data_IF_816658156464
#
_entry.id   IF_816658156464
#
_cell.length_a   1.000
_cell.length_b   1.000
_cell.length_c   1.000
_cell.angle_alpha   90.00
_cell.angle_beta   90.00
_cell.angle_gamma   90.00
#
_symmetry.space_group_name_H-M   'P 1'
#
loop_
_entity.id
_entity.type
_entity.pdbx_description
1 polymer ?
#
# COMPACT_ATOMS: atom_id res chain seq x y z
N UNK A 1 -10.68 -5.61 15.84
CA UNK A 1 -11.30 -6.59 15.06
C UNK A 1 -10.33 -7.55 14.50
N UNK A 2 -10.82 -8.50 15.84
CA UNK A 2 -9.66 -9.26 15.94
C UNK A 2 -9.11 -10.49 14.40
N UNK A 3 -9.94 -10.56 13.52
CA UNK A 3 -9.67 -11.33 12.39
C UNK A 3 -8.32 -10.24 11.87
N UNK A 4 -8.84 -9.19 11.37
CA UNK A 4 -8.18 -8.09 10.46
C UNK A 4 -6.89 -8.07 11.45
N UNK A 5 -6.54 -7.68 12.59
CA UNK A 5 -5.36 -7.44 13.48
C UNK A 5 -4.64 -8.69 13.10
N UNK A 6 -4.53 -9.88 13.02
CA UNK A 6 -4.18 -11.17 13.01
C UNK A 6 -3.73 -11.32 12.13
N UNK A 7 -4.19 -10.87 10.67
CA UNK A 7 -3.83 -10.80 9.39
C UNK A 7 -2.62 -9.65 8.97
N UNK A 8 -3.30 -8.43 9.84
CA UNK A 8 -1.74 -7.60 9.60
C UNK A 8 -0.54 -7.85 10.42
N UNK A 9 -0.94 -8.56 11.20
CA UNK A 9 0.23 -8.83 12.62
C UNK A 9 1.05 -10.21 11.31
N UNK A 10 0.15 -10.75 10.99
CA UNK A 10 0.89 -11.80 9.93
C UNK A 10 1.50 -11.78 8.77
N UNK A 11 0.87 -10.74 8.07
CA UNK A 11 1.81 -10.27 6.98
C UNK A 11 2.63 -9.20 7.29
N UNK A 12 2.59 -8.04 8.00
CA UNK A 12 3.71 -7.59 8.85
C UNK A 12 4.60 -8.30 9.18
N UNK A 13 4.69 -9.46 9.74
CA UNK A 13 5.44 -10.06 10.27
C UNK A 13 6.76 -10.70 9.39
N UNK A 14 5.85 -11.25 8.03
CA UNK A 14 6.43 -12.05 6.95
C UNK A 14 7.71 -10.51 6.00
N UNK A 15 6.59 -9.73 5.69
CA UNK A 15 7.51 -8.47 5.21
C UNK A 15 8.26 -7.82 5.94
N UNK A 16 8.67 -7.81 7.61
CA UNK A 16 9.52 -7.27 8.00
C UNK A 16 10.75 -8.33 7.87
N UNK A 17 10.82 -9.58 7.22
CA UNK A 17 11.92 -10.57 7.56
C UNK A 17 13.04 -9.72 6.68
N UNK A 18 14.25 -9.33 7.07
CA UNK A 18 15.53 -8.89 6.16
C UNK A 18 15.47 -9.75 4.89
N UNK A 19 15.51 -11.09 4.41
CA UNK A 19 15.37 -11.89 3.85
C UNK A 19 14.06 -11.41 2.65
N UNK A 20 12.61 -11.31 3.03
CA UNK A 20 11.62 -11.01 2.36
C UNK A 20 12.33 -9.30 1.79
N UNK A 21 12.58 -8.61 2.56
CA UNK A 21 13.00 -7.01 1.82
C UNK A 21 14.10 -6.89 1.22
N UNK A 22 15.30 -7.65 1.06
CA UNK A 22 16.10 -8.03 -0.06
C UNK A 22 15.82 -8.72 -1.39
N UNK A 23 14.95 -9.79 -0.37
CA UNK A 23 13.90 -10.33 -2.23
C UNK A 23 13.19 -8.98 -2.90
N UNK A 24 12.46 -8.59 -2.20
CA UNK A 24 11.76 -7.26 -2.74
C UNK A 24 12.46 -6.45 -3.20
N UNK A 25 13.43 -5.84 -2.49
CA UNK A 25 14.39 -5.20 -2.75
C UNK A 25 15.03 -5.11 -4.34
N UNK A 26 15.56 -6.36 -4.87
CA UNK A 26 15.56 -6.75 -5.51
C UNK A 26 15.01 -6.47 -6.90
N UNK A 27 13.70 -6.80 -6.58
CA UNK A 27 12.59 -6.43 -7.89
C UNK A 27 12.16 -4.75 -7.71
N UNK A 28 13.14 -4.08 -7.45
CA UNK A 28 12.65 -2.27 -7.07
C UNK A 28 11.45 -1.70 -6.48
N UNK A 29 11.07 -2.93 -5.29
CA UNK A 29 10.21 -2.57 -4.44
C UNK A 29 10.69 -2.28 -2.92
N UNK A 30 9.68 -1.30 -2.51
CA UNK A 30 10.25 -0.55 -1.57
C UNK A 30 8.97 -1.75 -0.51
N UNK A 31 9.37 -2.19 0.98
CA UNK A 31 8.43 -2.32 2.12
C UNK A 31 7.95 -1.35 2.19
N UNK A 32 6.54 -1.01 2.28
CA UNK A 32 6.07 0.18 3.50
C UNK A 32 4.78 -0.34 4.40
N UNK A 33 4.95 -0.75 5.67
CA UNK A 33 3.72 -1.56 6.34
C UNK A 33 3.12 -0.22 7.21
N UNK A 34 1.95 0.06 6.68
CA UNK A 34 0.72 0.84 7.33
C UNK A 34 -0.24 0.25 8.26
N UNK A 35 -0.53 0.38 9.22
CA UNK A 35 -1.70 -0.20 9.64
C UNK A 35 -3.25 0.13 9.08
N UNK A 36 -3.87 -1.19 9.42
CA UNK A 36 -5.17 -1.32 8.38
C UNK A 36 -5.52 0.39 8.26
N UNK A 37 -6.20 0.84 9.10
CA UNK A 37 -6.93 1.99 9.19
C UNK A 37 -5.80 3.44 8.20
N UNK A 38 -4.61 3.09 8.59
CA UNK A 38 -3.83 3.98 7.48
C UNK A 38 -4.07 3.69 5.85
N UNK A 39 -3.73 2.69 6.06
CA UNK A 39 -3.98 1.92 5.16
C UNK A 39 -4.77 1.96 3.95
N UNK A 40 -6.13 2.25 4.99
CA UNK A 40 -7.70 2.60 4.37
C UNK A 40 -7.62 4.31 3.69
N UNK A 41 -6.89 4.85 4.67
CA UNK A 41 -6.97 6.52 4.39
C UNK A 41 -5.99 6.90 3.20
N UNK A 42 -4.44 6.08 2.87
CA UNK A 42 -3.83 5.87 2.12
C UNK A 42 -4.94 5.83 0.65
N UNK A 43 -5.29 5.00 0.48
CA UNK A 43 -5.83 4.05 -0.24
C UNK A 43 -7.20 5.69 -0.99
N UNK A 44 -7.72 6.26 0.09
CA UNK A 44 -8.77 6.70 -0.42
C UNK A 44 -8.16 8.60 -0.80
N UNK A 45 -7.40 8.93 -0.12
CA UNK A 45 -6.06 10.02 -0.23
C UNK A 45 -5.74 10.04 -1.97
N UNK A 46 -5.09 8.88 -2.37
CA UNK A 46 -4.32 8.33 -3.80
C UNK A 46 -5.90 8.18 -4.52
N UNK A 47 -6.57 7.61 -4.43
CA UNK A 47 -7.71 7.77 -5.25
C UNK A 47 -8.31 8.82 -5.72
N UNK A 48 -8.67 9.97 -4.53
CA UNK A 48 -9.12 11.48 -4.79
C UNK A 48 -7.84 12.25 -5.53
N UNK A 49 -6.73 12.22 -5.30
CA UNK A 49 -5.66 12.99 -5.92
C UNK A 49 -5.09 12.31 -7.32
N UNK A 50 -5.52 11.30 -7.65
CA UNK A 50 -5.28 10.76 -9.47
C UNK A 50 -6.64 11.16 -10.12
N UNK A 51 -7.95 10.92 -8.98
CA UNK A 51 -9.12 11.35 -9.73
C UNK A 51 -8.94 13.52 -9.65
N UNK A 52 -8.31 14.01 -9.59
CA UNK A 52 -8.23 15.34 -9.51
C UNK A 52 -7.42 15.58 -10.97
N UNK A 53 -6.06 14.82 -10.85
CA UNK A 53 -4.40 15.05 -11.49
C UNK A 53 -6.03 14.77 -12.72
N UNK A 54 -6.33 13.51 -13.10
CA UNK A 54 -6.71 13.16 -14.14
C UNK A 54 -7.71 14.34 -14.83
N UNK A 55 -8.58 14.85 -14.37
CA UNK A 55 -9.76 15.73 -14.53
C UNK A 55 -9.10 17.02 -14.64
N UNK A 56 -8.11 17.56 -14.09
CA UNK A 56 -7.44 18.30 -14.48
C UNK A 56 -6.48 18.57 -15.58
N UNK A 57 -5.74 17.27 -16.01
CA UNK A 57 -5.24 17.11 -17.18
C UNK A 57 -5.70 16.81 -18.49
N UNK A 58 -7.12 16.56 -18.40
CA UNK A 58 -7.61 16.04 -19.62
C UNK A 58 -7.52 15.13 -19.48
N UNK A 59 -7.06 13.79 -19.24
CA UNK A 59 -6.47 12.42 -19.23
C UNK A 59 -8.22 11.85 -19.46
N UNK A 60 -8.37 11.03 -20.99
CA UNK A 60 -9.32 9.89 -20.83
C UNK A 60 -8.50 8.69 -20.97
N UNK A 61 -9.39 7.58 -20.01
CA UNK A 61 -8.54 6.40 -19.96
C UNK A 61 -10.06 5.66 -20.74
N UNK A 62 -8.67 4.74 -21.99
CA UNK A 62 -10.28 4.21 -22.72
C UNK A 62 -9.87 2.57 -22.46
#
# INVERSE_FOLDING_TARGET
KPVLDKLYGSIAAALSRPEMKETLGKQMLTVTLAPPQEFTEFVRKETQGWGEFLREAKIKIE
#
